data_IF_300452860346
#
_entry.id   IF_300452860346
#
_cell.length_a   1.000
_cell.length_b   1.000
_cell.length_c   1.000
_cell.angle_alpha   90.00
_cell.angle_beta   90.00
_cell.angle_gamma   90.00
#
_symmetry.space_group_name_H-M   'P 1'
#
loop_
_entity.id
_entity.type
_entity.pdbx_description
1 polymer ?
#
# COMPACT_ATOMS: atom_id res chain seq x y z
N UNK A 1 -0.66 29.80 44.50
CA UNK A 1 -2.10 30.87 44.57
C UNK A 1 -2.74 29.72 43.36
N UNK A 2 -3.42 29.12 43.98
CA UNK A 2 -4.42 27.37 43.65
C UNK A 2 -5.05 28.18 42.51
N UNK A 3 -5.26 26.43 41.32
CA UNK A 3 -6.60 26.63 40.48
C UNK A 3 -7.13 25.81 41.15
N UNK A 4 -8.53 25.85 40.31
CA UNK A 4 -9.61 24.93 41.02
C UNK A 4 -10.25 24.06 40.27
N UNK A 5 -10.10 23.09 40.79
CA UNK A 5 -10.91 21.48 39.78
C UNK A 5 -12.30 21.79 39.36
N UNK A 6 -12.84 21.49 38.71
CA UNK A 6 -13.64 21.48 37.73
C UNK A 6 -14.21 20.24 37.90
N UNK A 7 -15.67 19.38 38.81
CA UNK A 7 -16.25 19.03 38.62
C UNK A 7 -16.74 18.39 37.65
N UNK A 8 -16.97 16.54 37.52
CA UNK A 8 -18.25 16.44 36.58
C UNK A 8 -19.26 16.39 36.93
N UNK A 9 -20.55 16.28 36.16
CA UNK A 9 -21.61 16.00 36.44
C UNK A 9 -22.07 14.42 35.92
N UNK A 10 -22.34 13.76 37.24
CA UNK A 10 -22.71 12.65 37.28
C UNK A 10 -24.07 12.45 36.45
N UNK A 11 -24.26 11.09 35.66
CA UNK A 11 -25.89 10.76 34.60
C UNK A 11 -26.63 9.50 35.95
N UNK A 12 -27.29 9.84 36.36
CA UNK A 12 -27.93 8.17 36.94
C UNK A 12 -28.93 7.64 36.33
N UNK A 13 -28.69 6.34 36.19
CA UNK A 13 -29.86 5.66 35.91
C UNK A 13 -30.98 5.75 35.05
N UNK A 14 -31.84 4.93 34.01
CA UNK A 14 -32.35 4.44 33.73
C UNK A 14 -32.50 3.11 32.73
N UNK A 15 -32.96 1.95 33.58
CA UNK A 15 -33.05 0.90 33.01
C UNK A 15 -34.34 0.39 32.90
N UNK A 16 -34.95 0.47 31.31
CA UNK A 16 -36.07 0.15 31.20
C UNK A 16 -36.01 -0.94 29.87
N UNK A 17 -36.66 -2.12 30.55
CA UNK A 17 -36.38 -3.54 29.83
C UNK A 17 -38.07 -3.53 28.58
N UNK A 18 -37.53 -4.34 27.65
CA UNK A 18 -38.53 -4.08 26.77
C UNK A 18 -38.58 -5.81 26.40
N UNK A 19 -39.64 -6.61 27.00
CA UNK A 19 -39.71 -8.04 26.33
C UNK A 19 -40.31 -7.92 24.97
N UNK A 20 -40.35 -9.11 24.20
CA UNK A 20 -40.94 -9.20 23.41
C UNK A 20 -40.79 -8.86 21.72
N UNK A 21 -40.79 -10.36 21.52
CA UNK A 21 -41.14 -10.54 19.38
C UNK A 21 -40.06 -11.52 18.96
N UNK A 22 -39.81 -12.09 18.53
CA UNK A 22 -39.00 -13.37 17.68
C UNK A 22 -38.43 -12.12 16.56
N UNK A 23 -37.35 -12.46 16.51
CA UNK A 23 -36.43 -12.22 15.45
C UNK A 23 -35.93 -13.31 14.39
N UNK A 24 -36.70 -13.65 13.11
CA UNK A 24 -35.97 -15.18 12.30
C UNK A 24 -34.52 -15.29 12.25
N UNK A 25 -33.95 -16.63 12.44
CA UNK A 25 -32.95 -16.99 11.76
C UNK A 25 -31.91 -15.98 10.57
N UNK A 26 -30.99 -15.21 11.49
CA UNK A 26 -29.87 -14.78 10.31
C UNK A 26 -28.78 -16.30 9.56
N UNK A 27 -29.16 -16.31 9.06
CA UNK A 27 -28.42 -17.01 7.96
C UNK A 27 -27.06 -16.73 7.57
N UNK A 28 -25.81 -16.76 8.30
CA UNK A 28 -24.42 -16.55 7.83
C UNK A 28 -24.17 -17.18 6.25
N UNK A 29 -23.79 -15.79 5.51
CA UNK A 29 -23.44 -15.88 4.68
C UNK A 29 -21.90 -16.04 3.92
N UNK A 30 -21.83 -17.50 3.70
CA UNK A 30 -20.76 -17.74 3.53
C UNK A 30 -19.82 -17.12 2.18
N UNK A 31 -18.66 -16.58 2.18
CA UNK A 31 -18.49 -15.85 1.20
C UNK A 31 -17.39 -16.71 -0.03
N UNK A 32 -18.42 -17.65 -0.53
CA UNK A 32 -18.12 -18.42 -1.50
C UNK A 32 -17.12 -17.95 -2.45
N UNK A 33 -15.87 -18.75 -3.46
CA UNK A 33 -14.88 -18.87 -4.45
C UNK A 33 -15.55 -17.74 -5.48
N UNK A 34 -14.62 -17.09 -5.80
CA UNK A 34 -15.08 -16.15 -6.82
C UNK A 34 -14.92 -16.59 -8.10
N UNK A 35 -15.06 -17.73 -8.37
CA UNK A 35 -15.83 -18.94 -9.66
C UNK A 35 -17.19 -19.35 -9.70
N UNK A 36 -17.93 -18.88 -8.55
CA UNK A 36 -19.40 -18.70 -8.86
C UNK A 36 -19.96 -17.56 -8.87
N UNK A 37 -19.61 -16.85 -9.18
CA UNK A 37 -20.18 -15.26 -9.14
C UNK A 37 -20.92 -15.15 -10.69
N UNK A 38 -20.17 -15.82 -11.84
CA UNK A 38 -20.99 -15.80 -12.91
C UNK A 38 -21.95 -16.39 -13.70
N UNK A 39 -22.18 -17.13 -12.17
CA UNK A 39 -23.61 -18.13 -12.90
C UNK A 39 -25.11 -17.97 -12.25
N UNK A 40 -24.60 -16.49 -10.83
CA UNK A 40 -25.76 -16.37 -10.49
C UNK A 40 -26.14 -14.89 -10.45
N UNK A 41 -25.65 -14.46 -11.71
CA UNK A 41 -26.00 -12.91 -11.92
C UNK A 41 -27.28 -13.12 -13.07
N UNK A 42 -27.27 -14.50 -13.45
CA UNK A 42 -28.40 -14.53 -15.44
C UNK A 42 -29.70 -14.20 -14.20
N UNK A 43 -30.31 -14.33 -13.40
CA UNK A 43 -31.47 -14.32 -12.99
C UNK A 43 -32.41 -13.53 -12.36
N UNK A 44 -31.40 -12.72 -11.75
CA UNK A 44 -31.78 -11.42 -11.21
C UNK A 44 -31.56 -10.01 -12.07
N UNK A 45 -32.18 -9.37 -13.02
CA UNK A 45 -32.19 -8.30 -13.68
C UNK A 45 -31.96 -6.88 -12.75
N UNK A 46 -30.20 -6.83 -12.62
CA UNK A 46 -29.76 -6.15 -11.75
C UNK A 46 -29.34 -5.08 -12.55
N UNK A 47 -30.10 -3.71 -12.80
CA UNK A 47 -30.05 -2.46 -12.91
C UNK A 47 -28.80 -2.24 -12.63
N UNK A 48 -27.86 -2.03 -13.88
CA UNK A 48 -26.35 -1.65 -13.30
C UNK A 48 -26.58 0.08 -13.13
N UNK A 49 -25.73 0.57 -12.19
CA UNK A 49 -25.90 1.88 -12.10
C UNK A 49 -25.17 2.58 -13.48
N UNK A 50 -25.47 3.14 -14.18
CA UNK A 50 -25.43 4.55 -15.08
C UNK A 50 -23.91 4.91 -15.38
N UNK A 51 -23.24 4.95 -14.21
CA UNK A 51 -21.39 5.20 -13.81
C UNK A 51 -20.86 3.96 -14.10
N UNK A 52 -21.17 2.81 -13.82
CA UNK A 52 -20.50 1.51 -14.02
C UNK A 52 -19.69 1.04 -15.35
N UNK A 53 -18.39 0.82 -15.14
CA UNK A 53 -17.62 0.41 -16.44
C UNK A 53 -17.99 -1.04 -16.89
N UNK A 54 -17.79 -1.14 -18.20
CA UNK A 54 -17.98 -2.09 -18.93
C UNK A 54 -17.32 -3.29 -18.37
N UNK A 55 -17.79 -4.68 -17.94
CA UNK A 55 -18.01 -5.57 -17.38
C UNK A 55 -16.07 -5.89 -18.04
N UNK A 56 -15.59 -5.78 -19.10
CA UNK A 56 -14.20 -6.23 -19.76
C UNK A 56 -13.02 -4.95 -19.03
N UNK A 57 -13.82 -4.23 -18.77
CA UNK A 57 -13.01 -2.63 -18.28
C UNK A 57 -12.82 -3.23 -16.75
N UNK A 58 -14.12 -3.42 -15.50
CA UNK A 58 -13.99 -3.85 -14.51
C UNK A 58 -13.00 -5.23 -14.53
N UNK A 59 -13.34 -6.07 -15.09
CA UNK A 59 -12.46 -7.35 -15.22
C UNK A 59 -10.84 -7.20 -15.39
N UNK A 60 -10.16 -6.12 -16.11
CA UNK A 60 -8.79 -5.52 -16.35
C UNK A 60 -8.48 -4.74 -15.28
N UNK A 61 -9.77 -3.78 -14.66
CA UNK A 61 -9.01 -3.30 -13.45
C UNK A 61 -8.79 -4.21 -11.99
N UNK A 62 -9.59 -5.14 -11.86
CA UNK A 62 -9.32 -6.19 -10.76
C UNK A 62 -8.08 -7.11 -11.25
N UNK A 63 -8.09 -7.33 -12.83
CA UNK A 63 -7.06 -8.30 -12.56
C UNK A 63 -5.66 -7.80 -12.73
N UNK A 64 -5.41 -6.51 -12.86
CA UNK A 64 -4.46 -5.81 -12.40
C UNK A 64 -3.94 -5.73 -11.00
N UNK A 65 -4.87 -5.84 -10.19
CA UNK A 65 -4.62 -5.31 -8.70
C UNK A 65 -4.50 -6.59 -7.94
N UNK A 66 -5.47 -8.06 -8.24
CA UNK A 66 -5.74 -8.89 -7.60
C UNK A 66 -3.86 -9.51 -8.40
N UNK A 67 -3.78 -9.69 -9.63
CA UNK A 67 -2.20 -10.13 -9.96
C UNK A 67 -0.89 -8.99 -10.06
N UNK A 68 -1.12 -8.02 -9.37
CA UNK A 68 0.09 -7.16 -8.80
C UNK A 68 1.41 -7.84 -8.30
N UNK A 69 2.39 -7.80 -8.35
CA UNK A 69 3.19 -8.23 -7.36
C UNK A 69 4.53 -7.35 -7.19
N UNK A 70 4.84 -7.89 -6.19
CA UNK A 70 6.32 -6.85 -5.92
C UNK A 70 7.58 -7.54 -6.45
N UNK A 71 7.93 -7.02 -7.55
CA UNK A 71 8.98 -7.64 -8.31
C UNK A 71 10.48 -7.37 -8.14
N UNK A 72 11.24 -8.41 -8.12
CA UNK A 72 12.71 -8.40 -7.06
C UNK A 72 13.67 -8.72 -8.57
N UNK A 73 13.21 -9.27 -9.37
CA UNK A 73 14.05 -9.90 -10.64
C UNK A 73 13.23 -9.11 -12.02
N UNK A 74 14.24 -8.11 -12.93
CA UNK A 74 14.25 -7.21 -13.90
C UNK A 74 15.18 -8.02 -14.62
N UNK A 75 14.73 -8.44 -16.05
CA UNK A 75 14.94 -9.10 -17.54
C UNK A 75 16.18 -8.01 -17.90
N UNK A 76 16.11 -6.45 -17.45
CA UNK A 76 17.15 -5.82 -18.41
C UNK A 76 16.21 -4.97 -19.27
N UNK A 77 16.60 -4.37 -20.23
CA UNK A 77 16.15 -3.52 -21.41
C UNK A 77 15.43 -1.92 -20.69
N UNK A 78 14.68 -1.06 -21.44
CA UNK A 78 14.22 0.28 -21.37
C UNK A 78 12.93 0.08 -20.89
N UNK A 79 12.46 1.37 -20.45
CA UNK A 79 10.86 1.69 -20.46
C UNK A 79 10.61 2.89 -21.49
N UNK A 80 10.13 2.91 -22.48
CA UNK A 80 9.85 3.73 -23.36
C UNK A 80 9.34 5.39 -22.62
N UNK A 81 9.93 6.28 -23.09
CA UNK A 81 9.81 7.65 -22.19
C UNK A 81 8.37 7.99 -21.88
N UNK A 82 7.19 7.60 -23.35
CA UNK A 82 5.42 7.70 -23.19
C UNK A 82 5.24 6.94 -22.27
N UNK A 83 5.51 5.55 -21.84
CA UNK A 83 5.47 4.88 -20.92
C UNK A 83 5.39 5.17 -19.97
N UNK A 84 6.69 5.50 -19.72
CA UNK A 84 7.37 6.33 -18.24
C UNK A 84 6.22 7.49 -17.72
N UNK A 85 5.74 8.41 -19.22
CA UNK A 85 4.96 9.11 -18.92
C UNK A 85 3.17 9.21 -18.39
N UNK A 86 2.95 8.27 -18.93
CA UNK A 86 1.53 7.51 -18.40
C UNK A 86 1.50 7.09 -16.89
N UNK A 87 2.67 6.22 -16.94
CA UNK A 87 2.70 5.87 -15.56
C UNK A 87 2.84 6.99 -14.10
N UNK A 88 3.43 8.10 -14.66
CA UNK A 88 3.64 9.25 -13.75
C UNK A 88 2.36 9.98 -13.59
N UNK A 89 1.98 9.86 -15.03
CA UNK A 89 0.55 10.83 -15.04
C UNK A 89 -0.42 10.21 -14.47
N UNK A 90 -0.21 8.56 -14.11
CA UNK A 90 -1.59 7.68 -13.55
C UNK A 90 -1.04 8.01 -12.01
N UNK A 91 0.05 7.99 -11.40
CA UNK A 91 0.28 8.35 -9.91
C UNK A 91 -0.42 9.85 -9.81
N UNK A 92 -0.06 10.51 -10.73
CA UNK A 92 -0.37 12.38 -10.28
C UNK A 92 -1.67 12.52 -9.97
N UNK A 93 -2.55 11.64 -10.86
CA UNK A 93 -4.11 11.33 -10.70
C UNK A 93 -4.58 10.66 -9.21
N UNK A 94 -3.92 10.38 -8.22
CA UNK A 94 -4.21 9.63 -7.01
C UNK A 94 -4.96 11.03 -5.93
N UNK A 95 -5.70 10.28 -5.34
CA UNK A 95 -6.73 11.50 -4.43
C UNK A 95 -5.58 11.93 -3.47
N UNK A 96 -5.51 12.74 -2.83
CA UNK A 96 -4.84 13.55 -1.87
C UNK A 96 -5.56 14.40 -0.64
N UNK A 97 -4.59 13.87 0.68
CA UNK A 97 -5.30 14.87 1.65
C UNK A 97 -5.55 16.55 1.65
N UNK A 98 -6.39 17.13 1.60
CA UNK A 98 -6.61 18.53 1.25
C UNK A 98 -6.01 19.17 0.11
N UNK A 99 -6.45 17.94 -1.19
CA UNK A 99 -5.84 18.16 -2.46
C UNK A 99 -4.23 18.59 -2.26
N UNK A 100 -3.49 18.13 -1.47
CA UNK A 100 -1.87 18.64 -0.96
C UNK A 100 -1.02 18.18 -2.45
N UNK A 101 -0.87 16.91 -2.80
CA UNK A 101 -0.25 16.45 -4.16
C UNK A 101 1.22 15.89 -3.16
N UNK A 102 1.35 15.19 -2.13
CA UNK A 102 2.86 15.63 -1.25
C UNK A 102 3.71 14.78 -1.84
N UNK A 103 3.79 14.47 -3.24
CA UNK A 103 4.66 13.45 -3.99
C UNK A 103 5.82 14.39 -4.44
N UNK A 104 7.24 14.03 -4.61
CA UNK A 104 8.08 14.25 -5.64
C UNK A 104 8.74 12.64 -5.87
N UNK A 105 8.72 12.96 -7.31
CA UNK A 105 9.76 11.71 -8.11
C UNK A 105 10.87 11.94 -8.55
N UNK A 106 12.09 11.69 -7.50
CA UNK A 106 13.47 11.79 -8.21
C UNK A 106 13.84 10.62 -9.17
N UNK A 107 13.99 10.90 -10.47
CA UNK A 107 14.59 9.80 -11.48
C UNK A 107 15.96 9.32 -11.15
N UNK A 108 16.24 8.44 -10.82
CA UNK A 108 17.89 7.68 -10.54
C UNK A 108 18.34 7.27 -12.10
N UNK A 109 19.20 7.65 -12.73
CA UNK A 109 19.31 7.71 -14.17
C UNK A 109 20.72 7.47 -13.95
N UNK A 110 21.43 7.79 -13.58
CA UNK A 110 23.37 7.90 -13.60
C UNK A 110 23.84 6.30 -12.65
N UNK A 111 24.43 5.56 -13.29
CA UNK A 111 24.88 4.12 -12.99
C UNK A 111 25.76 4.37 -11.42
N UNK A 112 26.40 5.69 -10.86
CA UNK A 112 27.13 5.19 -10.01
C UNK A 112 26.17 5.86 -8.97
N UNK A 113 24.94 6.77 -9.21
CA UNK A 113 24.07 7.24 -7.85
C UNK A 113 23.34 5.88 -7.62
N UNK A 114 22.78 5.00 -8.64
CA UNK A 114 22.30 3.39 -8.45
C UNK A 114 23.24 2.75 -7.47
N UNK A 115 24.01 2.67 -7.54
CA UNK A 115 25.13 2.04 -6.93
C UNK A 115 25.36 2.16 -5.45
N UNK A 116 25.61 4.10 -5.04
CA UNK A 116 25.31 4.77 -4.08
C UNK A 116 23.92 3.85 -3.56
N UNK A 117 22.77 4.42 -4.38
CA UNK A 117 21.40 4.18 -3.57
C UNK A 117 21.60 2.48 -2.94
N UNK A 118 22.06 1.69 -3.60
CA UNK A 118 22.33 0.14 -3.78
C UNK A 118 22.71 0.26 -2.09
N UNK A 119 24.05 0.74 -2.06
CA UNK A 119 24.43 0.87 -1.25
C UNK A 119 24.33 1.23 0.16
N UNK A 120 23.05 2.14 0.02
CA UNK A 120 22.68 2.64 1.56
C UNK A 120 21.24 1.83 1.45
N UNK A 121 20.96 0.61 0.87
CA UNK A 121 19.93 -0.46 1.03
C UNK A 121 20.87 -1.57 1.31
N UNK A 122 21.61 -2.22 1.22
CA UNK A 122 22.66 -2.97 1.74
C UNK A 122 22.76 -2.79 2.86
N UNK A 123 23.52 -1.31 3.20
CA UNK A 123 23.70 -1.16 4.91
C UNK A 123 22.87 -1.10 5.84
N UNK A 124 21.41 -0.92 5.52
CA UNK A 124 20.20 -0.83 6.03
C UNK A 124 19.43 -2.53 5.94
N UNK A 125 19.70 -3.22 5.17
CA UNK A 125 19.56 -4.33 5.22
C UNK A 125 20.26 -5.06 6.16
N UNK A 126 21.61 -5.09 6.29
CA UNK A 126 22.53 -5.67 7.42
C UNK A 126 22.25 -5.71 8.73
N UNK A 127 21.58 -4.27 8.76
CA UNK A 127 21.20 -3.62 10.43
C UNK A 127 20.15 -4.33 10.89
N UNK A 128 18.90 -4.32 9.26
CA UNK A 128 17.36 -4.82 9.82
C UNK A 128 17.90 -6.54 9.85
N UNK A 129 18.51 -7.33 8.82
CA UNK A 129 18.99 -8.69 9.84
C UNK A 129 18.88 -8.91 10.76
N UNK A 130 19.81 -8.21 11.62
CA UNK A 130 20.50 -8.19 13.09
C UNK A 130 19.75 -7.82 14.00
N UNK A 131 18.77 -6.83 13.95
CA UNK A 131 17.60 -7.13 14.48
C UNK A 131 16.37 -7.87 14.55
N UNK A 132 16.28 -8.75 13.47
CA UNK A 132 15.58 -9.71 13.41
C UNK A 132 15.52 -11.11 14.19
N UNK A 133 16.64 -10.99 14.43
CA UNK A 133 17.29 -12.33 15.11
C UNK A 133 17.24 -13.68 14.48
N UNK A 134 16.57 -14.34 15.02
CA UNK A 134 16.47 -15.97 14.34
C UNK A 134 16.02 -15.89 13.67
N UNK A 135 15.62 -14.90 12.38
CA UNK A 135 14.93 -14.75 11.32
C UNK A 135 16.21 -14.26 10.64
N UNK A 136 17.04 -13.66 10.67
CA UNK A 136 18.50 -13.12 10.02
C UNK A 136 18.43 -13.76 8.92
N UNK A 137 18.95 -15.18 8.55
CA UNK A 137 19.46 -15.95 7.54
C UNK A 137 18.19 -16.28 6.48
N UNK A 138 16.86 -15.86 6.90
CA UNK A 138 15.83 -15.91 6.19
C UNK A 138 15.40 -14.85 5.40
N UNK A 139 16.11 -13.57 5.98
CA UNK A 139 15.75 -12.22 5.55
C UNK A 139 16.90 -12.19 4.46
N UNK A 140 18.18 -12.52 5.24
CA UNK A 140 19.44 -12.10 4.36
C UNK A 140 18.91 -12.68 2.80
N UNK A 141 18.22 -13.92 2.81
CA UNK A 141 17.58 -14.91 1.43
C UNK A 141 17.09 -14.29 0.56
N UNK A 142 16.45 -12.68 1.15
CA UNK A 142 15.60 -11.98 0.26
C UNK A 142 16.20 -10.73 -0.65
N UNK A 143 16.00 -11.08 -1.81
CA UNK A 143 17.17 -9.88 -3.13
C UNK A 143 15.92 -8.46 -2.72
N UNK A 144 16.78 -7.67 -2.87
CA UNK A 144 16.49 -6.45 -3.16
C UNK A 144 17.54 -5.58 -3.58
N UNK A 145 18.21 -6.48 -4.68
CA UNK A 145 19.05 -6.04 -5.91
C UNK A 145 18.41 -5.12 -7.07
N UNK A 146 16.72 -5.49 -7.18
CA UNK A 146 16.19 -4.38 -7.91
C UNK A 146 16.18 -3.40 -8.37
N UNK A 147 17.15 -2.58 -7.95
CA UNK A 147 17.82 -1.07 -7.97
C UNK A 147 19.13 -1.16 -9.11
N UNK A 148 20.04 -2.36 -8.85
CA UNK A 148 20.74 -2.14 -9.92
C UNK A 148 20.44 -2.57 -11.34
N UNK A 149 19.57 -3.37 -11.62
CA UNK A 149 18.38 -4.94 -12.38
C UNK A 149 17.49 -3.97 -13.15
N UNK A 150 16.72 -3.00 -12.83
CA UNK A 150 15.51 -2.44 -13.24
C UNK A 150 16.14 -1.20 -14.26
N UNK A 151 15.07 -1.27 -15.25
CA UNK A 151 15.39 -0.18 -16.46
C UNK A 151 15.22 1.18 -15.62
N UNK A 152 13.99 1.40 -14.87
CA UNK A 152 14.04 2.85 -13.68
C UNK A 152 14.05 2.91 -12.69
N UNK A 153 14.72 3.90 -12.09
CA UNK A 153 14.78 3.49 -10.19
C UNK A 153 14.03 4.97 -10.50
N UNK A 154 12.95 5.16 -9.42
CA UNK A 154 12.32 6.52 -8.85
C UNK A 154 12.61 6.42 -7.44
N UNK A 155 13.12 7.78 -6.43
CA UNK A 155 12.80 7.52 -5.43
C UNK A 155 11.61 8.33 -5.13
N UNK A 156 10.37 8.22 -4.21
CA UNK A 156 9.75 9.06 -3.64
C UNK A 156 9.83 9.59 -2.80
N UNK A 157 9.64 10.69 -2.75
CA UNK A 157 9.69 11.70 -1.60
C UNK A 157 8.92 12.69 -1.17
N UNK A 158 8.34 13.04 -0.10
CA UNK A 158 7.96 14.15 0.60
C UNK A 158 8.67 15.42 0.63
N UNK A 159 7.78 16.49 0.06
CA UNK A 159 8.51 18.12 0.23
C UNK A 159 8.40 18.41 1.24
N UNK A 160 9.04 19.40 1.40
CA UNK A 160 8.96 20.46 3.00
C UNK A 160 8.04 21.23 2.78
N UNK A 161 7.81 21.70 4.26
CA UNK A 161 6.88 22.60 4.58
C UNK A 161 5.40 21.49 4.66
N UNK A 162 5.38 20.69 4.49
CA UNK A 162 3.97 20.15 4.88
C UNK A 162 3.01 20.51 6.16
N UNK A 163 3.60 20.39 7.08
CA UNK A 163 2.81 20.79 8.53
C UNK A 163 2.07 22.64 8.08
N UNK A 164 2.10 23.05 7.39
CA UNK A 164 1.54 24.30 6.35
C UNK A 164 -0.08 23.49 6.20
N UNK A 165 -0.24 22.57 5.73
CA UNK A 165 -1.28 21.53 5.04
C UNK A 165 -2.28 21.40 6.33
N UNK A 166 -3.26 21.99 7.11
CA UNK A 166 -3.86 21.92 8.38
C UNK A 166 -5.00 20.87 7.85
N UNK A 167 -6.00 21.22 6.23
CA UNK A 167 -6.92 20.47 5.86
C UNK A 167 -6.55 18.63 6.21
N UNK A 168 -7.26 18.35 6.70
CA UNK A 168 -7.13 16.58 6.82
C UNK A 168 -5.95 16.21 7.83
N UNK A 169 -4.86 17.33 8.20
CA UNK A 169 -4.20 16.54 8.73
C UNK A 169 -3.78 17.45 10.55
N UNK A 170 -4.86 17.95 10.44
CA UNK A 170 -4.40 18.69 12.15
C UNK A 170 -4.45 16.85 12.97
N UNK A 171 -5.09 16.53 13.09
CA UNK A 171 -5.28 15.54 13.99
C UNK A 171 -4.09 13.74 13.38
N UNK A 172 -3.94 13.93 11.76
CA UNK A 172 -3.47 12.65 11.77
C UNK A 172 -2.25 13.14 10.52
N UNK A 173 -1.57 14.15 11.06
CA UNK A 173 -0.15 14.20 9.68
C UNK A 173 0.67 13.36 9.16
N UNK A 174 0.74 12.18 9.34
CA UNK A 174 0.61 10.69 8.20
C UNK A 174 -0.21 11.07 6.82
N UNK A 175 -1.49 11.37 7.02
CA UNK A 175 -2.01 11.48 6.13
C UNK A 175 -1.38 12.22 4.42
N UNK A 176 0.02 12.81 4.51
CA UNK A 176 0.65 13.29 3.56
C UNK A 176 1.12 11.83 3.01
N UNK A 177 1.78 11.05 3.90
CA UNK A 177 2.47 9.45 3.49
C UNK A 177 1.73 8.80 2.84
N UNK A 178 0.14 8.80 3.16
CA UNK A 178 -0.96 8.00 3.13
C UNK A 178 -1.39 8.38 1.11
N UNK A 179 -1.51 9.56 1.11
CA UNK A 179 -1.39 10.24 0.17
C UNK A 179 -0.54 9.99 -1.02
N UNK A 180 1.17 9.61 -0.74
CA UNK A 180 1.76 9.81 -1.56
C UNK A 180 1.62 7.98 -1.38
N UNK A 181 1.45 7.23 -0.89
CA UNK A 181 1.49 5.98 -1.23
C UNK A 181 -0.10 5.39 -2.18
N UNK A 182 -1.16 6.25 -2.15
CA UNK A 182 -1.90 6.14 -2.97
C UNK A 182 -1.13 6.44 -4.53
N UNK A 183 -0.83 7.49 -4.87
CA UNK A 183 -0.07 8.09 -5.84
C UNK A 183 1.03 6.09 -6.37
N UNK A 184 2.12 5.97 -5.21
CA UNK A 184 2.43 4.88 -5.56
C UNK A 184 2.20 3.23 -6.28
N UNK A 185 0.48 3.44 -5.38
CA UNK A 185 -0.47 2.27 -5.36
C UNK A 185 -0.72 2.40 -7.54
N UNK A 186 -1.04 3.88 -7.69
CA UNK A 186 -1.61 4.06 -8.94
C UNK A 186 -0.41 3.84 -10.17
N UNK A 187 0.46 3.92 -9.64
CA UNK A 187 1.84 4.03 -10.86
C UNK A 187 2.01 2.30 -10.71
N UNK A 188 2.25 1.35 -9.37
CA UNK A 188 2.16 0.32 -10.00
C UNK A 188 0.75 -0.53 -10.72
N UNK A 189 -0.15 -0.27 -10.39
CA UNK A 189 -1.60 -0.61 -11.06
C UNK A 189 -0.86 -0.44 -12.64
N UNK A 190 -0.86 0.69 -13.14
CA UNK A 190 -0.78 1.11 -14.09
C UNK A 190 0.69 0.64 -15.12
N UNK A 191 1.60 0.72 -14.52
CA UNK A 191 2.73 -0.43 -14.64
C UNK A 191 2.70 -1.96 -14.89
N UNK A 192 1.39 -2.53 -13.65
CA UNK A 192 1.36 -3.96 -14.03
C UNK A 192 0.09 -4.21 -15.54
N UNK A 193 -0.32 -2.41 -15.73
CA UNK A 193 -1.56 -2.89 -17.24
C UNK A 193 -0.43 -3.05 -18.00
N UNK A 194 0.33 -2.01 -18.22
CA UNK A 194 1.37 -2.30 -19.41
C UNK A 194 2.54 -3.29 -19.48
N UNK A 195 2.48 -4.52 -18.37
CA UNK A 195 3.10 -5.87 -18.68
C UNK A 195 4.51 -5.56 -17.59
N UNK A 196 4.67 -4.32 -17.16
CA UNK A 196 5.94 -3.78 -16.51
C UNK A 196 5.80 -4.34 -15.00
N UNK A 197 7.23 -4.96 -14.69
CA UNK A 197 7.57 -5.21 -13.18
C UNK A 197 7.47 -4.05 -12.37
N UNK A 198 6.69 -3.96 -11.27
CA UNK A 198 7.56 -3.14 -10.07
C UNK A 198 7.94 -3.31 -8.66
N UNK A 199 8.88 -3.31 -7.99
CA UNK A 199 9.10 -3.29 -6.52
C UNK A 199 9.45 -2.20 -5.82
N UNK A 200 9.14 -2.35 -4.76
CA UNK A 200 9.21 -0.97 -3.44
C UNK A 200 10.12 -1.29 -2.55
N UNK A 201 10.95 -0.66 -2.58
CA UNK A 201 12.15 -0.73 -1.20
C UNK A 201 11.94 -0.06 -0.52
N UNK A 202 11.78 0.11 1.05
CA UNK A 202 11.81 0.83 1.97
C UNK A 202 12.99 0.42 3.12
N UNK A 203 13.88 -0.29 2.79
CA UNK A 203 14.89 -0.67 3.92
C UNK A 203 16.05 0.53 3.45
N UNK A 204 15.95 1.54 3.89
CA UNK A 204 16.95 2.72 3.47
C UNK A 204 16.95 3.76 4.89
N UNK A 205 18.11 4.57 5.48
CA UNK A 205 17.96 5.55 5.57
C UNK A 205 17.61 6.55 5.31
N UNK A 206 16.09 7.23 5.72
CA UNK A 206 15.87 8.55 4.76
C UNK A 206 16.72 9.66 5.29
N UNK A 207 17.41 10.08 5.76
CA UNK A 207 18.47 11.02 5.93
C UNK A 207 19.61 10.60 4.77
N UNK A 208 19.72 9.88 4.76
CA UNK A 208 21.37 9.58 4.16
C UNK A 208 20.66 9.69 2.96
N UNK A 209 19.63 8.95 2.53
CA UNK A 209 19.37 9.00 1.26
C UNK A 209 19.09 10.62 0.79
N UNK A 210 18.38 11.21 1.56
CA UNK A 210 17.79 12.40 1.40
C UNK A 210 19.51 13.28 1.19
N UNK A 211 20.33 13.18 1.93
CA UNK A 211 21.57 13.64 1.82
C UNK A 211 22.28 13.20 0.31
N UNK A 212 22.49 11.87 -0.23
CA UNK A 212 22.67 11.66 -1.64
C UNK A 212 22.14 11.97 -2.00
N UNK A 213 20.52 12.08 -2.38
CA UNK A 213 20.37 13.03 -3.47
C UNK A 213 19.88 14.10 -3.32
N UNK A 214 20.47 15.25 -2.37
CA UNK A 214 20.63 16.18 -2.33
C UNK A 214 19.15 16.80 -1.95
N UNK A 215 18.43 16.79 -1.50
CA UNK A 215 17.18 16.88 -1.11
C UNK A 215 17.12 18.16 -0.36
N UNK A 216 16.04 18.87 -0.33
CA UNK A 216 16.19 20.15 0.40
C UNK A 216 16.18 19.61 2.01
N UNK A 217 16.27 20.14 3.12
CA UNK A 217 15.87 20.33 4.08
C UNK A 217 14.20 19.68 4.45
N UNK A 218 14.07 18.93 5.30
CA UNK A 218 12.45 18.90 5.42
C UNK A 218 12.12 17.92 4.73
N UNK A 219 13.05 17.76 3.48
CA UNK A 219 12.49 16.59 2.36
C UNK A 219 12.18 15.07 2.89
N UNK A 220 11.51 14.21 2.76
CA UNK A 220 11.50 12.77 3.25
C UNK A 220 11.32 11.74 2.66
N UNK A 221 12.42 11.18 1.38
CA UNK A 221 12.02 10.00 0.95
C UNK A 221 11.12 8.61 1.70
N UNK A 222 10.64 8.09 0.80
CA UNK A 222 9.82 7.15 1.75
C UNK A 222 9.56 6.03 0.97
N UNK A 223 10.51 6.12 -0.66
CA UNK A 223 10.14 4.68 -1.18
C UNK A 223 10.99 4.84 -2.58
N UNK A 224 11.96 3.84 -2.67
CA UNK A 224 12.73 3.65 -3.78
C UNK A 224 12.27 2.48 -4.71
N UNK A 225 11.07 2.96 -5.98
CA UNK A 225 10.99 2.11 -6.97
C UNK A 225 12.01 1.49 -8.03
N UNK A 226 11.73 0.42 -8.24
CA UNK A 226 12.40 -0.60 -9.24
C UNK A 226 11.08 -0.87 -10.26
N UNK A 227 11.49 -0.13 -11.56
CA UNK A 227 10.42 -0.28 -12.55
C UNK A 227 11.32 -0.73 -13.85
N UNK A 228 10.45 -2.12 -14.58
CA UNK A 228 11.16 -2.37 -15.72
C UNK A 228 10.51 -3.83 -16.12
N UNK A 229 11.17 -4.58 -17.30
CA UNK A 229 10.46 -5.16 -18.21
C UNK A 229 11.01 -6.66 -16.84
N UNK A 230 10.53 -7.39 -16.85
CA UNK A 230 10.66 -8.93 -16.40
C UNK A 230 9.96 -10.21 -17.07
N UNK A 231 10.80 -11.25 -16.40
CA UNK A 231 10.77 -12.36 -17.69
C UNK A 231 9.07 -13.00 -17.14
N UNK A 232 8.65 -13.16 -15.97
CA UNK A 232 7.60 -13.22 -15.99
C UNK A 232 7.22 -12.68 -14.54
N UNK A 233 5.57 -12.45 -14.01
CA UNK A 233 5.13 -12.05 -12.81
C UNK A 233 5.27 -13.32 -11.90
N UNK A 234 5.30 -13.42 -10.42
CA UNK A 234 5.48 -14.39 -9.72
C UNK A 234 3.74 -14.66 -9.54
N UNK A 235 3.81 -16.01 -9.32
CA UNK A 235 2.31 -16.52 -9.36
C UNK A 235 1.96 -16.13 -8.32
N UNK A 236 2.46 -16.21 -7.22
CA UNK A 236 1.93 -15.90 -6.12
C UNK A 236 3.33 -14.78 -5.09
N UNK A 237 1.89 -13.92 -3.94
CA UNK A 237 3.64 -12.91 -3.18
C UNK A 237 4.76 -13.60 -2.77
N UNK A 238 5.74 -12.45 -3.15
CA UNK A 238 7.15 -13.68 -2.65
C UNK A 238 7.47 -14.23 -1.33
N UNK A 239 6.68 -12.72 -0.41
CA UNK A 239 7.08 -13.88 0.95
C UNK A 239 5.98 -14.75 1.25
N UNK A 240 5.12 -14.62 0.51
CA UNK A 240 4.50 -15.96 0.84
C UNK A 240 4.77 -17.50 0.27
N UNK A 241 5.16 -17.18 -0.94
CA UNK A 241 6.31 -17.86 -1.69
C UNK A 241 7.61 -18.57 -0.63
N UNK A 242 7.93 -17.49 -0.01
CA UNK A 242 9.06 -17.60 0.62
C UNK A 242 9.10 -18.22 2.05
N UNK A 243 7.62 -18.49 2.46
CA UNK A 243 6.99 -18.68 3.87
C UNK A 243 7.34 -17.87 4.63
N UNK A 244 7.34 -16.54 4.31
CA UNK A 244 7.52 -15.39 5.34
C UNK A 244 6.71 -15.19 6.08
N UNK A 245 5.57 -14.85 5.25
CA UNK A 245 3.70 -14.64 6.21
C UNK A 245 3.00 -15.52 5.22
N UNK A 246 2.03 -15.17 5.34
CA UNK A 246 0.52 -15.85 4.89
C UNK A 246 -0.29 -14.70 4.81
N UNK A 247 -1.50 -13.95 3.59
CA UNK A 247 -2.27 -13.50 3.35
C UNK A 247 -3.55 -13.69 4.91
N UNK A 248 -3.91 -12.65 5.49
CA UNK A 248 -4.61 -13.12 6.61
C UNK A 248 -6.04 -13.29 5.77
N UNK A 249 -7.48 -14.21 6.33
CA UNK A 249 -8.60 -13.93 5.73
C UNK A 249 -9.25 -12.39 5.48
N UNK A 250 -9.94 -12.14 4.65
CA UNK A 250 -10.43 -10.89 4.43
C UNK A 250 -11.93 -10.42 5.55
N UNK A 251 -12.28 -11.85 5.94
CA UNK A 251 -13.16 -11.54 7.07
C UNK A 251 -12.51 -11.22 8.64
N UNK A 252 -11.26 -11.41 8.57
CA UNK A 252 -10.76 -11.22 10.00
C UNK A 252 -10.15 -9.41 10.08
N UNK A 253 -10.41 -9.18 8.82
CA UNK A 253 -9.88 -7.30 8.56
C UNK A 253 -11.57 -6.63 8.47
N UNK A 254 -12.19 -7.11 8.85
CA UNK A 254 -13.78 -5.87 8.61
C UNK A 254 -14.47 -6.78 9.87
N UNK A 255 -14.51 -5.45 10.32
CA UNK A 255 -15.07 -5.16 11.55
C UNK A 255 -17.03 -4.38 11.65
N UNK A 256 -17.98 -4.77 11.96
CA UNK A 256 -19.18 -3.95 11.57
C UNK A 256 -19.18 -2.82 13.23
N UNK A 257 -19.54 -2.10 13.17
CA UNK A 257 -19.90 -0.41 13.78
C UNK A 257 -18.81 -0.48 14.81
N UNK A 258 -17.97 -1.39 15.26
CA UNK A 258 -16.57 -1.44 16.30
C UNK A 258 -15.90 -2.33 16.16
N UNK A 259 -14.49 -1.56 16.78
CA UNK A 259 -13.47 -2.67 16.53
C UNK A 259 -13.91 -4.26 17.47
N UNK A 260 -13.34 -4.83 16.45
CA UNK A 260 -13.72 -6.85 17.45
C UNK A 260 -15.36 -6.88 17.33
N UNK A 261 -15.93 -6.22 16.39
CA UNK A 261 -17.55 -6.44 16.84
C UNK A 261 -17.77 -7.68 15.49
N UNK A 262 -18.84 -8.23 16.09
CA UNK A 262 -19.27 -9.14 15.03
C UNK A 262 -19.19 -9.51 13.47
N UNK A 263 -18.17 -10.16 13.30
CA UNK A 263 -17.74 -10.21 11.70
C UNK A 263 -16.30 -10.35 11.90
N UNK A 264 -15.13 -9.93 12.60
CA UNK A 264 -13.85 -9.86 12.59
C UNK A 264 -13.47 -10.73 13.83
N UNK A 265 -12.56 -12.45 13.24
CA UNK A 265 -11.68 -12.49 14.74
C UNK A 265 -10.33 -11.92 14.68
N UNK A 266 -10.29 -11.25 15.71
CA UNK A 266 -8.80 -10.63 15.70
C UNK A 266 -7.62 -11.34 15.04
N UNK A 267 -6.42 -10.53 15.24
CA UNK A 267 -5.31 -11.45 14.45
C UNK A 267 -4.94 -12.60 15.66
N UNK A 268 -4.73 -13.57 15.47
CA UNK A 268 -4.42 -14.62 16.75
C UNK A 268 -3.07 -13.82 17.25
N UNK A 269 -2.74 -13.91 18.34
CA UNK A 269 -1.26 -13.67 19.09
C UNK A 269 -0.35 -14.47 18.90
N UNK A 270 0.12 -14.05 18.32
CA UNK A 270 1.62 -15.39 17.66
C UNK A 270 2.60 -14.89 17.61
#
# INVERSE_FOLDING_TARGET
>A
MGLPALGAPGLAGGAAACRGAGCGRCTSVAVSDVSGVEAANAAAGEVRPSHAFSPAEQQALYRAIHERRDMRHFSGGAVADDVLQRLLSAAHHAPSVGFMQPWRFVRVRSRPLRESVHALIEQERVLTAKALGEREDAFMKLKVQGVLDAAEVLVVALPPGREQHVFGRRTLPEMDVASAACAIQNLWLAARAEGLGMGWVSIFDPQQLAGLLQMPVGAKPIAVLCLGPVAAFYDQPMLQAEKWARRAPLADMVFEDRWGGAGGRGPAEG
#
